data_IF_892215167235
#
_entry.id   IF_892215167235
#
_cell.length_a   1.000
_cell.length_b   1.000
_cell.length_c   1.000
_cell.angle_alpha   90.00
_cell.angle_beta   90.00
_cell.angle_gamma   90.00
#
_symmetry.space_group_name_H-M   'P 1'
#
loop_
_entity.id
_entity.type
_entity.pdbx_description
1 polymer ?
2 non-polymer ?
3 non-polymer ?
4 water ?
#
# COMPACT_ATOMS: atom_id res chain seq x y z
N UNK A 1 -36.55 11.74 1.70
CA UNK A 1 -35.16 11.21 1.70
C UNK A 1 -34.56 11.22 3.07
N UNK A 2 -33.48 10.47 3.24
CA UNK A 2 -32.64 10.51 4.41
C UNK A 2 -31.19 10.15 4.10
N UNK A 3 -30.31 10.69 4.93
CA UNK A 3 -28.89 10.38 4.82
C UNK A 3 -28.63 8.96 5.33
N UNK A 4 -28.12 8.10 4.45
CA UNK A 4 -27.79 6.71 4.79
C UNK A 4 -26.32 6.59 5.21
N UNK A 5 -25.47 7.45 4.62
CA UNK A 5 -24.04 7.47 4.97
C UNK A 5 -23.52 8.88 4.68
N UNK A 6 -22.54 9.29 5.46
CA UNK A 6 -21.92 10.61 5.22
C UNK A 6 -20.52 10.62 5.85
N UNK A 7 -19.57 11.21 5.14
CA UNK A 7 -18.29 11.52 5.72
C UNK A 7 -17.71 12.69 4.97
N UNK A 8 -16.90 13.48 5.69
CA UNK A 8 -16.36 14.66 5.05
C UNK A 8 -15.06 15.06 5.77
N UNK A 9 -14.22 15.81 5.08
CA UNK A 9 -12.99 16.25 5.72
C UNK A 9 -12.04 16.90 4.73
N UNK A 10 -10.75 16.86 5.07
CA UNK A 10 -9.74 17.48 4.21
C UNK A 10 -8.87 16.41 3.58
N UNK A 11 -8.74 16.51 2.27
CA UNK A 11 -7.90 15.60 1.47
C UNK A 11 -6.68 16.37 0.96
N UNK A 12 -5.66 15.62 0.55
CA UNK A 12 -4.49 16.14 -0.13
C UNK A 12 -3.74 17.16 0.71
N UNK A 13 -3.61 16.90 2.01
CA UNK A 13 -2.85 17.76 2.88
C UNK A 13 -1.39 17.33 2.89
N UNK A 14 -0.57 18.12 2.22
CA UNK A 14 0.86 17.83 2.16
C UNK A 14 1.53 18.25 3.47
N UNK A 15 2.37 17.40 4.05
CA UNK A 15 3.03 17.66 5.33
C UNK A 15 4.47 17.23 5.28
N UNK A 16 5.37 18.15 5.64
CA UNK A 16 6.79 17.83 5.86
C UNK A 16 7.09 18.02 7.35
N UNK A 17 7.96 17.15 7.88
CA UNK A 17 8.51 17.41 9.21
C UNK A 17 9.99 17.08 9.23
N UNK A 18 10.80 17.89 9.89
CA UNK A 18 12.19 17.64 10.12
C UNK A 18 12.48 17.38 11.60
N UNK A 19 13.40 16.46 11.83
CA UNK A 19 14.01 16.24 13.12
C UNK A 19 15.50 16.63 13.02
N UNK A 20 15.94 17.48 13.96
CA UNK A 20 17.32 17.95 13.99
C UNK A 20 17.99 17.49 15.27
N UNK A 21 19.02 16.67 15.15
CA UNK A 21 19.84 16.33 16.30
C UNK A 21 20.93 17.40 16.42
N UNK A 22 20.78 18.26 17.42
CA UNK A 22 21.67 19.39 17.61
C UNK A 22 23.05 18.97 18.08
N UNK A 23 23.17 17.78 18.71
CA UNK A 23 24.47 17.24 19.15
C UNK A 23 25.30 16.75 17.97
N UNK A 24 24.66 15.95 17.11
CA UNK A 24 25.37 15.28 15.99
C UNK A 24 25.33 16.05 14.67
N UNK A 25 24.36 16.93 14.53
CA UNK A 25 24.09 17.62 13.28
C UNK A 25 23.21 16.86 12.30
N UNK A 26 22.85 15.62 12.64
CA UNK A 26 22.12 14.82 11.68
C UNK A 26 20.66 15.27 11.68
N UNK A 27 20.15 15.53 10.48
CA UNK A 27 18.74 15.88 10.29
C UNK A 27 18.04 14.74 9.56
N UNK A 28 16.77 14.57 9.88
CA UNK A 28 16.00 13.51 9.26
C UNK A 28 14.65 14.10 8.83
N UNK A 29 14.22 13.81 7.60
CA UNK A 29 13.01 14.40 7.05
C UNK A 29 11.93 13.34 6.79
N UNK A 30 10.70 13.79 6.90
CA UNK A 30 9.50 13.00 6.64
C UNK A 30 8.56 13.81 5.80
N UNK A 31 7.99 13.20 4.76
CA UNK A 31 7.01 13.92 3.95
C UNK A 31 5.85 12.96 3.67
N UNK A 32 4.65 13.49 3.74
CA UNK A 32 3.40 12.73 3.65
C UNK A 32 2.36 13.53 2.88
N UNK A 33 1.32 12.83 2.42
CA UNK A 33 0.07 13.44 2.06
C UNK A 33 -1.02 12.79 2.89
N UNK A 34 -1.83 13.63 3.54
CA UNK A 34 -2.81 13.17 4.54
C UNK A 34 -4.22 13.52 4.12
N UNK A 35 -5.13 12.54 4.40
CA UNK A 35 -6.56 12.76 4.27
C UNK A 35 -7.23 12.35 5.57
N UNK A 36 -8.11 13.23 6.11
CA UNK A 36 -8.91 12.88 7.26
C UNK A 36 -10.36 13.15 6.92
N UNK A 37 -11.20 12.09 7.00
CA UNK A 37 -12.64 12.23 6.84
C UNK A 37 -13.34 11.76 8.10
N UNK A 38 -14.31 12.56 8.52
CA UNK A 38 -15.03 12.35 9.77
C UNK A 38 -16.44 11.86 9.49
N UNK A 39 -16.95 11.05 10.44
CA UNK A 39 -18.36 10.65 10.51
C UNK A 39 -18.92 10.98 11.89
N UNK A 40 -20.23 11.18 11.96
CA UNK A 40 -20.89 11.30 13.26
C UNK A 40 -22.28 11.85 13.11
N UNK A 41 -22.69 12.60 14.12
CA UNK A 41 -24.05 13.15 14.15
C UNK A 41 -24.05 14.44 13.33
N UNK A 42 -23.88 14.29 12.02
CA UNK A 42 -23.67 15.39 11.09
C UNK A 42 -24.77 15.50 10.03
N UNK A 43 -25.76 14.63 10.07
CA UNK A 43 -26.73 14.60 9.01
C UNK A 43 -27.46 15.93 8.80
N UNK A 44 -27.67 16.71 9.88
CA UNK A 44 -28.39 17.98 9.70
C UNK A 44 -27.63 19.04 8.93
N UNK A 45 -26.30 18.88 8.78
CA UNK A 45 -25.57 19.77 7.87
C UNK A 45 -26.00 19.58 6.43
N UNK A 46 -26.41 18.35 6.10
CA UNK A 46 -26.91 18.02 4.78
C UNK A 46 -28.40 18.34 4.60
N UNK A 47 -29.20 18.04 5.62
CA UNK A 47 -30.65 18.09 5.47
C UNK A 47 -31.31 19.44 5.86
N UNK A 48 -30.64 20.23 6.72
CA UNK A 48 -31.22 21.37 7.43
C UNK A 48 -30.33 22.62 7.32
N UNK A 49 -29.27 22.61 6.51
CA UNK A 49 -28.32 23.71 6.45
C UNK A 49 -27.78 24.03 7.86
N UNK A 50 -27.56 23.01 8.67
CA UNK A 50 -27.09 23.16 10.05
C UNK A 50 -25.59 23.05 10.10
N UNK A 51 -24.88 24.17 9.97
CA UNK A 51 -23.43 24.11 9.98
C UNK A 51 -22.80 23.96 11.35
N UNK A 52 -23.63 24.04 12.40
CA UNK A 52 -23.09 23.94 13.78
C UNK A 52 -22.39 22.62 14.10
N UNK A 53 -22.79 21.58 13.35
CA UNK A 53 -22.23 20.24 13.54
C UNK A 53 -20.97 20.02 12.73
N UNK A 54 -20.58 21.01 11.91
CA UNK A 54 -19.43 20.89 11.00
C UNK A 54 -18.18 21.42 11.70
N UNK A 55 -17.23 20.53 11.98
CA UNK A 55 -15.83 20.88 12.20
C UNK A 55 -15.25 21.21 10.85
N UNK A 56 -14.95 22.47 10.58
CA UNK A 56 -14.64 22.89 9.20
C UNK A 56 -13.44 22.08 8.71
N UNK A 57 -13.48 21.75 7.39
CA UNK A 57 -12.32 21.05 6.83
C UNK A 57 -11.03 21.88 6.99
N UNK A 58 -11.16 23.22 6.94
CA UNK A 58 -10.00 24.08 7.18
C UNK A 58 -9.41 23.83 8.60
N UNK A 59 -10.31 23.63 9.59
CA UNK A 59 -9.88 23.29 10.95
C UNK A 59 -9.24 21.91 11.05
N UNK A 60 -9.77 20.94 10.28
CA UNK A 60 -9.18 19.63 10.19
C UNK A 60 -7.73 19.74 9.68
N UNK A 61 -7.55 20.56 8.64
CA UNK A 61 -6.20 20.83 8.10
C UNK A 61 -5.28 21.40 9.20
N UNK A 62 -5.78 22.44 9.89
CA UNK A 62 -4.96 23.02 10.97
C UNK A 62 -4.53 21.94 11.99
N UNK A 63 -5.54 21.09 12.32
CA UNK A 63 -5.33 20.02 13.30
C UNK A 63 -4.28 19.01 12.89
N UNK A 64 -4.24 18.70 11.57
CA UNK A 64 -3.21 17.80 11.05
C UNK A 64 -1.80 18.40 11.34
N UNK A 65 -1.63 19.69 11.02
CA UNK A 65 -0.31 20.30 11.23
C UNK A 65 0.03 20.41 12.73
N UNK A 66 -0.96 20.79 13.57
CA UNK A 66 -0.71 20.89 15.01
C UNK A 66 -0.33 19.51 15.58
N UNK A 67 -1.06 18.47 15.11
CA UNK A 67 -0.77 17.12 15.62
C UNK A 67 0.65 16.67 15.18
N UNK A 68 1.05 17.02 13.95
CA UNK A 68 2.41 16.70 13.50
C UNK A 68 3.47 17.46 14.30
N UNK A 69 3.15 18.68 14.75
CA UNK A 69 4.09 19.48 15.56
C UNK A 69 4.27 18.85 16.97
N UNK A 70 3.21 18.23 17.50
CA UNK A 70 3.18 17.80 18.90
C UNK A 70 3.48 16.34 19.11
N UNK A 71 3.67 15.60 18.01
CA UNK A 71 3.79 14.13 18.07
C UNK A 71 4.75 13.63 17.01
N UNK A 72 5.30 12.44 17.21
CA UNK A 72 6.01 11.82 16.08
C UNK A 72 5.10 11.54 14.89
N UNK A 73 5.65 11.69 13.72
CA UNK A 73 4.93 11.37 12.48
C UNK A 73 5.25 9.96 11.96
N UNK A 74 6.13 9.26 12.68
CA UNK A 74 6.53 7.92 12.34
C UNK A 74 6.37 7.01 13.57
N UNK A 75 6.07 5.71 13.36
CA UNK A 75 5.59 5.14 12.11
C UNK A 75 4.22 5.74 11.74
N UNK A 76 3.84 5.73 10.47
CA UNK A 76 2.60 6.34 10.06
C UNK A 76 1.36 5.70 10.72
N UNK A 77 1.44 4.42 11.06
CA UNK A 77 0.35 3.75 11.79
C UNK A 77 0.06 4.45 13.13
N UNK A 78 1.13 4.85 13.80
CA UNK A 78 0.99 5.58 15.06
C UNK A 78 0.44 6.99 14.86
N UNK A 79 1.05 7.74 13.96
CA UNK A 79 0.58 9.08 13.69
C UNK A 79 -0.89 9.11 13.31
N UNK A 80 -1.29 8.20 12.40
CA UNK A 80 -2.68 8.14 12.02
C UNK A 80 -3.64 7.81 13.18
N UNK A 81 -3.18 6.91 14.05
CA UNK A 81 -3.98 6.58 15.23
C UNK A 81 -4.13 7.73 16.22
N UNK A 82 -3.04 8.50 16.42
CA UNK A 82 -3.11 9.68 17.27
C UNK A 82 -4.09 10.68 16.69
N UNK A 83 -3.92 10.95 15.40
CA UNK A 83 -4.74 11.92 14.71
C UNK A 83 -6.25 11.55 14.76
N UNK A 84 -6.52 10.28 14.43
CA UNK A 84 -7.89 9.86 14.43
C UNK A 84 -8.56 9.86 15.83
N UNK A 85 -7.80 9.43 16.82
CA UNK A 85 -8.26 9.44 18.21
C UNK A 85 -8.60 10.85 18.65
N UNK A 86 -7.78 11.83 18.23
CA UNK A 86 -8.04 13.23 18.61
C UNK A 86 -9.47 13.64 18.22
N UNK A 87 -9.90 13.32 16.99
CA UNK A 87 -11.18 13.82 16.54
C UNK A 87 -12.36 13.20 17.30
N UNK A 88 -12.31 11.90 17.54
CA UNK A 88 -13.41 11.28 18.27
C UNK A 88 -13.41 11.62 19.74
N UNK A 89 -12.25 11.93 20.33
CA UNK A 89 -12.24 12.36 21.73
C UNK A 89 -12.60 13.84 21.92
N UNK A 90 -12.11 14.70 21.01
CA UNK A 90 -12.31 16.13 21.16
C UNK A 90 -13.78 16.50 20.96
N UNK A 91 -14.45 15.85 20.00
CA UNK A 91 -15.78 16.23 19.57
C UNK A 91 -16.75 15.13 19.95
N UNK A 92 -17.66 15.40 20.90
CA UNK A 92 -18.56 14.37 21.36
C UNK A 92 -19.33 13.78 20.18
N UNK A 93 -19.78 14.63 19.26
CA UNK A 93 -20.67 14.19 18.18
C UNK A 93 -20.01 13.51 16.96
N UNK A 94 -18.67 13.51 16.96
CA UNK A 94 -17.90 12.82 15.93
C UNK A 94 -17.57 11.43 16.48
N UNK A 95 -17.96 10.43 15.69
CA UNK A 95 -17.85 9.03 16.13
C UNK A 95 -16.94 8.16 15.30
N UNK A 96 -16.40 8.69 14.19
CA UNK A 96 -15.37 7.95 13.45
C UNK A 96 -14.47 8.95 12.73
N UNK A 97 -13.20 8.59 12.67
CA UNK A 97 -12.22 9.32 11.90
C UNK A 97 -11.45 8.35 11.03
N UNK A 98 -11.41 8.69 9.75
CA UNK A 98 -10.79 7.84 8.72
C UNK A 98 -9.58 8.57 8.18
N UNK A 99 -8.39 8.06 8.54
CA UNK A 99 -7.13 8.76 8.27
C UNK A 99 -6.34 7.92 7.25
N UNK A 100 -6.07 8.54 6.11
CA UNK A 100 -5.25 7.91 5.07
C UNK A 100 -3.95 8.73 4.96
N UNK A 101 -2.82 8.04 5.01
CA UNK A 101 -1.52 8.68 4.87
C UNK A 101 -0.72 7.98 3.77
N UNK A 102 -0.19 8.80 2.86
CA UNK A 102 0.77 8.34 1.85
C UNK A 102 2.13 8.91 2.26
N UNK A 103 3.12 8.08 2.50
CA UNK A 103 4.44 8.52 2.88
C UNK A 103 5.35 8.49 1.64
N UNK A 104 6.02 9.61 1.39
CA UNK A 104 6.92 9.83 0.25
C UNK A 104 8.33 9.53 0.67
N UNK A 105 9.12 8.97 -0.22
CA UNK A 105 10.50 8.63 0.09
C UNK A 105 11.44 9.81 0.04
N UNK A 106 12.18 9.95 1.15
CA UNK A 106 13.34 10.86 1.21
C UNK A 106 14.46 10.06 1.82
N UNK A 107 15.26 9.44 0.96
CA UNK A 107 16.34 8.59 1.41
C UNK A 107 17.63 9.42 1.53
N UNK A 108 18.35 9.24 2.63
CA UNK A 108 19.58 9.99 2.86
C UNK A 108 20.59 9.73 1.76
N UNK A 109 21.18 10.80 1.21
CA UNK A 109 22.25 10.65 0.23
C UNK A 109 23.55 10.15 0.84
N UNK A 110 24.24 9.29 0.08
CA UNK A 110 25.62 8.96 0.37
C UNK A 110 26.51 9.77 -0.57
N UNK A 111 27.41 10.54 0.02
CA UNK A 111 28.33 11.36 -0.75
C UNK A 111 29.72 10.88 -0.43
N UNK A 112 30.50 10.57 -1.47
CA UNK A 112 31.82 9.99 -1.28
C UNK A 112 31.82 8.84 -0.25
N UNK A 113 30.78 8.04 -0.33
CA UNK A 113 30.66 6.84 0.50
C UNK A 113 30.28 7.07 1.96
N UNK A 114 29.84 8.28 2.31
CA UNK A 114 29.45 8.63 3.68
C UNK A 114 28.02 9.20 3.67
N UNK A 115 27.18 8.78 4.62
CA UNK A 115 25.82 9.33 4.69
C UNK A 115 25.82 10.81 5.01
N UNK A 116 25.13 11.58 4.20
CA UNK A 116 25.14 13.04 4.38
C UNK A 116 24.15 13.44 5.50
N UNK A 117 24.53 14.42 6.35
CA UNK A 117 23.65 14.75 7.49
C UNK A 117 22.33 15.44 7.17
N UNK A 118 22.16 16.01 5.96
CA UNK A 118 20.96 16.78 5.69
C UNK A 118 20.54 16.90 4.22
N UNK A 119 20.93 15.89 3.43
CA UNK A 119 20.58 15.84 2.01
C UNK A 119 19.98 14.49 1.64
N UNK A 120 18.93 14.56 0.83
CA UNK A 120 18.05 13.40 0.57
C UNK A 120 17.66 13.32 -0.89
N UNK A 121 17.34 12.10 -1.31
CA UNK A 121 16.95 11.83 -2.70
C UNK A 121 15.62 11.06 -2.67
N UNK A 122 14.74 11.41 -3.61
CA UNK A 122 13.54 10.62 -3.85
C UNK A 122 13.98 9.37 -4.68
N UNK A 123 14.43 8.31 -3.98
CA UNK A 123 15.07 7.15 -4.62
C UNK A 123 14.07 6.23 -5.33
N UNK A 124 12.77 6.45 -5.14
CA UNK A 124 11.70 5.68 -5.81
C UNK A 124 10.37 6.43 -5.66
N UNK A 125 9.39 6.36 -6.59
CA UNK A 125 8.00 6.81 -6.28
C UNK A 125 7.23 5.77 -5.51
N UNK A 126 7.85 4.66 -5.14
CA UNK A 126 7.18 3.71 -4.25
C UNK A 126 6.72 4.48 -2.98
N UNK A 127 5.54 4.12 -2.49
CA UNK A 127 4.95 4.73 -1.28
C UNK A 127 4.82 3.66 -0.21
N UNK A 128 4.81 4.15 1.03
CA UNK A 128 4.36 3.42 2.19
C UNK A 128 3.11 4.10 2.71
N UNK A 129 2.01 3.35 2.88
CA UNK A 129 0.73 3.95 3.21
C UNK A 129 0.12 3.35 4.44
N UNK A 130 -0.79 4.11 5.04
CA UNK A 130 -1.71 3.54 6.01
C UNK A 130 -3.13 4.03 5.79
N UNK A 131 -4.07 3.16 6.22
CA UNK A 131 -5.44 3.51 6.37
C UNK A 131 -5.83 3.21 7.80
N UNK A 132 -6.13 4.24 8.57
CA UNK A 132 -6.42 4.06 10.00
C UNK A 132 -7.85 4.54 10.24
N UNK A 133 -8.71 3.60 10.61
CA UNK A 133 -10.12 3.88 10.89
C UNK A 133 -10.33 3.79 12.39
N UNK A 134 -10.53 4.96 12.99
CA UNK A 134 -10.76 5.08 14.46
C UNK A 134 -12.27 5.25 14.65
N UNK A 135 -12.88 4.23 15.27
CA UNK A 135 -14.33 4.18 15.38
C UNK A 135 -14.71 4.08 16.86
N UNK A 136 -15.43 5.10 17.34
CA UNK A 136 -15.70 5.23 18.77
C UNK A 136 -16.45 4.00 19.20
N UNK A 137 -15.91 3.43 20.27
CA UNK A 137 -16.49 2.21 20.83
C UNK A 137 -16.08 0.90 20.16
N UNK A 138 -15.29 1.03 19.09
CA UNK A 138 -14.86 -0.16 18.33
C UNK A 138 -13.37 -0.10 17.93
N UNK A 139 -12.60 0.70 18.61
CA UNK A 139 -11.19 0.62 18.52
C UNK A 139 -10.62 1.25 17.24
N UNK A 140 -9.51 0.68 16.81
CA UNK A 140 -8.70 1.25 15.72
C UNK A 140 -8.36 0.08 14.77
N UNK A 141 -8.82 0.25 13.52
CA UNK A 141 -8.52 -0.72 12.47
C UNK A 141 -7.52 -0.13 11.47
N UNK A 142 -6.40 -0.83 11.32
CA UNK A 142 -5.28 -0.36 10.54
C UNK A 142 -4.98 -1.31 9.39
N UNK A 143 -4.89 -0.75 8.20
CA UNK A 143 -4.36 -1.45 7.03
C UNK A 143 -3.11 -0.69 6.60
N UNK A 144 -2.01 -1.42 6.53
CA UNK A 144 -0.72 -0.87 6.12
C UNK A 144 -0.42 -1.38 4.73
N UNK A 145 0.27 -0.59 3.91
CA UNK A 145 0.60 -1.07 2.56
C UNK A 145 1.88 -0.46 2.01
N UNK A 146 2.43 -1.15 1.01
CA UNK A 146 3.39 -0.58 0.11
C UNK A 146 2.76 -0.58 -1.27
N UNK A 147 3.08 0.42 -2.06
CA UNK A 147 2.51 0.54 -3.40
C UNK A 147 3.48 1.22 -4.33
N UNK A 148 3.27 1.04 -5.64
CA UNK A 148 4.17 1.70 -6.58
C UNK A 148 5.56 1.11 -6.63
N UNK A 149 5.71 -0.13 -6.23
CA UNK A 149 6.99 -0.86 -6.28
C UNK A 149 7.07 -1.62 -7.58
N UNK A 150 7.78 -1.03 -8.55
CA UNK A 150 7.77 -1.50 -9.94
C UNK A 150 8.99 -2.36 -10.20
N UNK A 151 8.71 -3.59 -10.66
CA UNK A 151 9.75 -4.60 -10.82
C UNK A 151 9.58 -5.34 -12.16
N UNK A 152 10.66 -5.98 -12.59
CA UNK A 152 10.66 -6.78 -13.82
C UNK A 152 11.67 -7.88 -13.66
N UNK A 153 11.27 -9.09 -14.13
CA UNK A 153 12.25 -10.18 -14.32
C UNK A 153 12.18 -10.62 -15.77
N UNK A 154 13.36 -10.97 -16.28
CA UNK A 154 13.51 -11.18 -17.74
C UNK A 154 13.36 -12.63 -18.14
N UNK A 155 13.27 -13.55 -17.17
CA UNK A 155 13.09 -14.98 -17.42
C UNK A 155 12.56 -15.57 -16.09
N UNK A 156 12.39 -16.89 -16.05
CA UNK A 156 11.85 -17.56 -14.87
C UNK A 156 10.45 -17.06 -14.54
N UNK A 157 9.67 -16.89 -15.59
CA UNK A 157 8.25 -16.73 -15.52
C UNK A 157 7.67 -17.56 -16.65
N UNK A 158 6.57 -18.25 -16.36
CA UNK A 158 5.89 -19.14 -17.28
C UNK A 158 4.40 -18.90 -17.23
N UNK A 159 3.69 -19.32 -18.28
CA UNK A 159 2.23 -19.34 -18.23
C UNK A 159 1.69 -20.32 -19.28
N UNK A 160 1.37 -21.51 -18.77
CA UNK A 160 0.84 -22.59 -19.58
C UNK A 160 -0.21 -23.36 -18.79
N UNK A 161 -1.00 -24.15 -19.50
CA UNK A 161 -1.99 -24.97 -18.81
C UNK A 161 -3.27 -24.25 -18.44
N UNK A 162 -3.46 -23.07 -18.98
CA UNK A 162 -4.68 -22.31 -18.77
C UNK A 162 -5.80 -22.84 -19.67
N UNK A 163 -7.05 -22.50 -19.34
CA UNK A 163 -8.21 -22.97 -20.08
C UNK A 163 -8.14 -22.49 -21.53
N UNK A 164 -8.45 -23.39 -22.47
CA UNK A 164 -8.43 -23.10 -23.91
C UNK A 164 -9.78 -23.42 -24.48
N UNK A 165 -10.44 -22.44 -25.09
CA UNK A 165 -11.72 -22.66 -25.76
C UNK A 165 -11.80 -21.75 -26.96
N UNK A 166 -13.00 -21.55 -27.48
CA UNK A 166 -13.15 -20.79 -28.72
C UNK A 166 -12.89 -19.30 -28.57
N UNK A 167 -12.66 -18.82 -27.34
CA UNK A 167 -12.28 -17.43 -27.09
C UNK A 167 -10.77 -17.24 -26.93
N UNK A 168 -10.01 -18.33 -27.01
CA UNK A 168 -8.60 -18.32 -26.67
C UNK A 168 -7.69 -18.23 -27.90
N UNK A 169 -6.83 -17.24 -27.92
CA UNK A 169 -5.74 -17.10 -28.90
C UNK A 169 -4.35 -17.19 -28.28
N UNK A 170 -4.26 -16.99 -26.95
CA UNK A 170 -2.97 -16.90 -26.31
C UNK A 170 -2.14 -18.17 -26.42
N UNK A 171 -0.90 -18.04 -26.85
CA UNK A 171 0.06 -19.16 -26.87
C UNK A 171 0.55 -19.47 -25.47
N UNK A 172 0.65 -20.74 -25.12
CA UNK A 172 1.36 -21.14 -23.92
C UNK A 172 2.82 -20.70 -23.98
N UNK A 173 3.41 -20.38 -22.84
CA UNK A 173 4.83 -20.05 -22.80
C UNK A 173 5.49 -20.67 -21.58
N UNK A 174 6.73 -21.07 -21.78
CA UNK A 174 7.60 -21.61 -20.73
C UNK A 174 8.72 -20.63 -20.38
N UNK A 175 8.73 -19.43 -21.00
CA UNK A 175 9.80 -18.46 -20.67
C UNK A 175 9.33 -17.10 -21.17
N UNK A 176 8.96 -16.22 -20.25
CA UNK A 176 8.48 -14.87 -20.55
C UNK A 176 9.01 -13.87 -19.56
N UNK A 177 8.82 -12.60 -19.92
CA UNK A 177 9.03 -11.50 -19.01
C UNK A 177 7.85 -11.41 -18.06
N UNK A 178 8.13 -11.05 -16.81
CA UNK A 178 7.08 -10.69 -15.87
C UNK A 178 7.42 -9.32 -15.25
N UNK A 179 6.46 -8.40 -15.34
CA UNK A 179 6.64 -7.08 -14.73
C UNK A 179 5.32 -6.66 -14.09
N UNK A 180 5.45 -5.98 -12.93
CA UNK A 180 4.28 -5.52 -12.20
C UNK A 180 4.63 -4.27 -11.38
N UNK A 181 3.55 -3.66 -10.87
CA UNK A 181 3.62 -2.60 -9.87
C UNK A 181 2.96 -3.19 -8.62
N UNK A 182 3.75 -3.45 -7.56
CA UNK A 182 3.25 -4.16 -6.41
C UNK A 182 2.45 -3.21 -5.51
N UNK A 183 1.22 -3.61 -5.22
CA UNK A 183 0.36 -3.02 -4.17
C UNK A 183 0.05 -4.14 -3.19
N UNK A 184 0.65 -4.09 -2.01
CA UNK A 184 0.54 -5.14 -0.99
C UNK A 184 0.05 -4.49 0.29
N UNK A 185 -0.97 -5.10 0.89
CA UNK A 185 -1.61 -4.56 2.11
C UNK A 185 -1.68 -5.62 3.18
N UNK A 186 -1.31 -5.26 4.40
CA UNK A 186 -1.49 -6.15 5.55
C UNK A 186 -2.44 -5.50 6.53
N UNK A 187 -3.42 -6.29 6.94
CA UNK A 187 -4.48 -5.84 7.79
C UNK A 187 -4.23 -6.34 9.24
N UNK A 188 -4.08 -5.39 10.15
CA UNK A 188 -3.81 -5.71 11.56
C UNK A 188 -5.05 -6.18 12.31
N UNK A 189 -4.82 -7.02 13.32
CA UNK A 189 -5.79 -7.25 14.38
C UNK A 189 -6.33 -5.89 14.83
N UNK A 190 -7.64 -5.84 15.08
CA UNK A 190 -8.22 -4.65 15.71
C UNK A 190 -7.48 -4.32 17.02
N UNK A 191 -7.19 -3.04 17.19
CA UNK A 191 -6.61 -2.50 18.42
C UNK A 191 -7.71 -1.80 19.21
N UNK A 192 -7.62 -1.92 20.52
CA UNK A 192 -8.72 -1.39 21.37
C UNK A 192 -8.72 0.13 21.48
N UNK A 193 -7.59 0.75 21.16
CA UNK A 193 -7.38 2.16 21.33
C UNK A 193 -5.93 2.50 21.14
N UNK A 194 -5.61 3.74 21.46
CA UNK A 194 -4.26 4.24 21.22
C UNK A 194 -3.19 3.54 22.08
N UNK A 195 -3.54 3.18 23.32
CA UNK A 195 -2.55 2.49 24.15
C UNK A 195 -2.09 1.18 23.47
N UNK A 196 -3.04 0.40 22.93
CA UNK A 196 -2.65 -0.87 22.34
C UNK A 196 -1.82 -0.64 21.07
N UNK A 197 -2.15 0.39 20.28
CA UNK A 197 -1.33 0.70 19.14
C UNK A 197 0.10 1.00 19.58
N UNK A 198 0.22 1.88 20.57
CA UNK A 198 1.55 2.25 21.07
C UNK A 198 2.34 1.03 21.55
N UNK A 199 1.66 0.08 22.17
CA UNK A 199 2.29 -1.12 22.69
C UNK A 199 2.97 -1.97 21.60
N UNK A 200 2.57 -1.77 20.35
CA UNK A 200 3.08 -2.57 19.22
C UNK A 200 3.95 -1.75 18.26
N UNK A 201 4.32 -0.53 18.65
CA UNK A 201 4.96 0.38 17.71
C UNK A 201 6.13 -0.22 16.92
N UNK A 202 7.07 -0.92 17.56
CA UNK A 202 8.20 -1.43 16.72
C UNK A 202 7.77 -2.39 15.59
N UNK A 203 6.64 -3.05 15.80
CA UNK A 203 6.14 -4.01 14.81
C UNK A 203 5.77 -3.36 13.51
N UNK A 204 5.45 -2.07 13.51
CA UNK A 204 5.01 -1.47 12.26
C UNK A 204 6.15 -1.36 11.23
N UNK A 205 7.25 -0.72 11.57
CA UNK A 205 8.38 -0.65 10.67
C UNK A 205 8.91 -2.06 10.34
N UNK A 206 8.92 -2.97 11.32
CA UNK A 206 9.48 -4.30 11.11
C UNK A 206 8.64 -5.11 10.11
N UNK A 207 7.34 -4.93 10.18
CA UNK A 207 6.44 -5.67 9.30
C UNK A 207 6.44 -5.10 7.88
N UNK A 208 6.51 -3.78 7.76
CA UNK A 208 6.72 -3.18 6.46
C UNK A 208 8.02 -3.70 5.81
N UNK A 209 9.10 -3.77 6.58
CA UNK A 209 10.37 -4.23 6.03
C UNK A 209 10.24 -5.71 5.62
N UNK A 210 9.58 -6.53 6.43
CA UNK A 210 9.38 -7.94 6.09
C UNK A 210 8.58 -8.06 4.81
N UNK A 211 7.48 -7.32 4.71
CA UNK A 211 6.64 -7.41 3.54
C UNK A 211 7.42 -7.05 2.29
N UNK A 212 8.22 -5.99 2.34
CA UNK A 212 9.02 -5.56 1.19
C UNK A 212 10.07 -6.62 0.84
N UNK A 213 10.79 -7.15 1.84
CA UNK A 213 11.84 -8.16 1.64
C UNK A 213 11.26 -9.41 1.01
N UNK A 214 10.14 -9.89 1.57
CA UNK A 214 9.47 -11.09 1.04
C UNK A 214 9.02 -10.87 -0.40
N UNK A 215 8.44 -9.72 -0.66
CA UNK A 215 7.99 -9.40 -2.00
C UNK A 215 9.13 -9.51 -2.99
N UNK A 216 10.23 -8.84 -2.69
CA UNK A 216 11.33 -8.78 -3.64
C UNK A 216 11.99 -10.16 -3.82
N UNK A 217 12.28 -10.84 -2.73
CA UNK A 217 12.95 -12.14 -2.81
C UNK A 217 12.07 -13.18 -3.49
N UNK A 218 10.77 -13.20 -3.18
CA UNK A 218 9.91 -14.20 -3.80
C UNK A 218 9.74 -13.89 -5.31
N UNK A 219 9.59 -12.60 -5.66
CA UNK A 219 9.51 -12.24 -7.08
C UNK A 219 10.79 -12.71 -7.80
N UNK A 220 11.95 -12.43 -7.22
CA UNK A 220 13.20 -12.70 -7.89
C UNK A 220 13.46 -14.20 -8.00
N UNK A 221 13.07 -14.97 -6.97
CA UNK A 221 13.51 -16.36 -6.88
C UNK A 221 12.46 -17.37 -7.35
N UNK A 222 11.18 -17.00 -7.39
CA UNK A 222 10.14 -17.97 -7.76
C UNK A 222 10.17 -18.18 -9.27
N UNK A 223 10.36 -19.42 -9.72
CA UNK A 223 10.23 -19.72 -11.14
C UNK A 223 8.72 -19.81 -11.38
N UNK A 224 8.13 -18.70 -11.78
CA UNK A 224 6.70 -18.43 -11.56
C UNK A 224 5.78 -19.19 -12.53
N UNK A 225 4.80 -19.89 -11.98
CA UNK A 225 3.79 -20.60 -12.76
C UNK A 225 2.70 -19.67 -13.26
N UNK A 226 2.55 -18.51 -12.58
CA UNK A 226 1.53 -17.51 -12.84
C UNK A 226 1.74 -16.39 -11.81
N UNK A 227 1.13 -15.24 -12.10
CA UNK A 227 1.07 -14.17 -11.09
C UNK A 227 0.37 -14.68 -9.82
N UNK A 228 -0.75 -15.39 -10.04
CA UNK A 228 -1.54 -15.94 -8.94
C UNK A 228 -0.67 -16.77 -7.99
N UNK A 229 0.10 -17.71 -8.54
CA UNK A 229 0.88 -18.61 -7.70
C UNK A 229 1.97 -17.89 -6.94
N UNK A 230 2.63 -16.97 -7.63
CA UNK A 230 3.72 -16.20 -6.99
C UNK A 230 3.23 -15.29 -5.85
N UNK A 231 2.14 -14.56 -6.11
CA UNK A 231 1.65 -13.62 -5.12
C UNK A 231 1.16 -14.38 -3.88
N UNK A 232 0.60 -15.58 -4.05
CA UNK A 232 0.14 -16.34 -2.91
C UNK A 232 1.30 -16.71 -2.02
N UNK A 233 2.44 -17.09 -2.61
CA UNK A 233 3.63 -17.41 -1.83
C UNK A 233 4.10 -16.22 -0.98
N UNK A 234 4.06 -15.01 -1.58
CA UNK A 234 4.40 -13.81 -0.82
C UNK A 234 3.53 -13.67 0.42
N UNK A 235 2.22 -13.76 0.19
CA UNK A 235 1.26 -13.53 1.28
C UNK A 235 1.45 -14.57 2.38
N UNK A 236 1.62 -15.84 2.02
CA UNK A 236 1.69 -16.86 3.04
C UNK A 236 2.93 -16.65 3.92
N UNK A 237 4.01 -16.18 3.32
CA UNK A 237 5.23 -15.92 4.10
C UNK A 237 5.10 -14.73 5.05
N UNK A 238 4.43 -13.69 4.59
CA UNK A 238 4.22 -12.53 5.47
C UNK A 238 3.35 -12.92 6.69
N UNK A 239 2.28 -13.64 6.44
CA UNK A 239 1.44 -14.14 7.54
C UNK A 239 2.21 -14.98 8.52
N UNK A 240 3.11 -15.80 8.02
CA UNK A 240 3.92 -16.65 8.91
C UNK A 240 4.89 -15.87 9.79
N UNK A 241 5.18 -14.65 9.40
CA UNK A 241 6.22 -13.88 10.09
C UNK A 241 5.65 -12.80 11.03
N UNK A 242 4.34 -12.58 11.03
CA UNK A 242 3.75 -11.59 11.94
C UNK A 242 2.35 -12.03 12.37
N UNK A 243 2.25 -12.52 13.61
CA UNK A 243 0.98 -13.10 14.05
C UNK A 243 -0.09 -12.04 14.31
N UNK A 244 0.30 -10.76 14.44
CA UNK A 244 -0.68 -9.70 14.63
C UNK A 244 -1.37 -9.20 13.34
N UNK A 245 -0.90 -9.72 12.19
CA UNK A 245 -1.61 -9.57 10.88
C UNK A 245 -2.69 -10.64 10.75
N UNK A 246 -3.87 -10.22 10.26
CA UNK A 246 -4.94 -11.17 9.99
C UNK A 246 -4.97 -11.59 8.51
N UNK A 247 -4.80 -10.62 7.62
CA UNK A 247 -4.83 -10.92 6.19
C UNK A 247 -3.73 -10.12 5.48
N UNK A 248 -3.35 -10.64 4.30
CA UNK A 248 -2.48 -9.94 3.35
C UNK A 248 -3.18 -9.94 2.01
N UNK A 249 -3.25 -8.77 1.40
CA UNK A 249 -3.85 -8.60 0.10
C UNK A 249 -2.80 -8.14 -0.91
N UNK A 250 -2.80 -8.73 -2.11
CA UNK A 250 -2.00 -8.21 -3.20
C UNK A 250 -2.93 -7.82 -4.35
N UNK A 251 -2.56 -6.74 -5.04
CA UNK A 251 -3.19 -6.34 -6.26
C UNK A 251 -2.06 -6.03 -7.25
N UNK A 252 -1.98 -6.89 -8.30
CA UNK A 252 -0.83 -6.87 -9.21
C UNK A 252 -1.27 -6.79 -10.67
N UNK A 253 -0.89 -5.71 -11.38
CA UNK A 253 -1.08 -5.69 -12.83
C UNK A 253 -0.05 -6.61 -13.48
N UNK A 254 -0.47 -7.26 -14.56
CA UNK A 254 0.46 -7.99 -15.43
C UNK A 254 0.78 -7.10 -16.61
N UNK A 255 1.95 -6.43 -16.54
CA UNK A 255 2.35 -5.40 -17.49
C UNK A 255 3.06 -6.11 -18.65
N UNK A 256 2.28 -6.33 -19.72
CA UNK A 256 2.71 -7.27 -20.76
C UNK A 256 3.83 -6.69 -21.61
N UNK A 257 4.81 -7.55 -21.96
CA UNK A 257 5.88 -7.25 -22.90
C UNK A 257 5.74 -8.28 -24.06
N UNK A 258 5.36 -7.77 -25.22
CA UNK A 258 5.07 -8.64 -26.36
C UNK A 258 6.32 -8.88 -27.19
N UNK A 259 6.45 -10.14 -27.65
CA UNK A 259 7.46 -10.42 -28.66
C UNK A 259 7.09 -9.68 -29.96
N UNK A 260 8.15 -9.42 -30.76
CA UNK A 260 8.01 -8.77 -32.07
C UNK A 260 8.63 -9.69 -33.12
N UNK A 261 7.74 -10.23 -33.94
CA UNK A 261 8.14 -11.04 -35.09
C UNK A 261 8.72 -10.12 -36.16
N UNK A 262 10.02 -10.30 -36.42
CA UNK A 262 10.71 -9.53 -37.45
C UNK A 262 11.11 -10.37 -38.67
N UNK A 263 10.56 -11.60 -38.78
CA UNK A 263 10.99 -12.54 -39.83
C UNK A 263 10.65 -12.07 -41.22
N UNK A 264 9.69 -11.17 -41.34
CA UNK A 264 9.34 -10.50 -42.60
C UNK A 264 10.45 -9.58 -43.15
N UNK A 265 11.40 -9.19 -42.29
CA UNK A 265 12.50 -8.31 -42.66
C UNK A 265 13.80 -9.13 -42.63
N UNK A 266 14.27 -9.51 -43.83
CA UNK A 266 15.57 -10.17 -43.99
C UNK A 266 15.70 -11.45 -43.13
N UNK A 267 14.57 -12.13 -42.87
CA UNK A 267 14.54 -13.35 -42.05
C UNK A 267 15.04 -13.16 -40.63
N UNK A 268 14.97 -11.92 -40.09
CA UNK A 268 15.47 -11.69 -38.75
C UNK A 268 14.70 -12.56 -37.75
N UNK A 269 15.45 -13.19 -36.83
CA UNK A 269 14.86 -14.06 -35.85
C UNK A 269 14.87 -13.37 -34.48
N UNK A 270 13.66 -13.06 -34.01
CA UNK A 270 13.46 -12.32 -32.78
C UNK A 270 12.30 -12.88 -31.95
N UNK A 271 12.03 -14.17 -32.12
CA UNK A 271 11.00 -14.80 -31.34
C UNK A 271 11.56 -16.04 -30.62
N UNK A 272 10.85 -16.51 -29.61
CA UNK A 272 11.27 -17.70 -28.89
C UNK A 272 12.66 -17.54 -28.31
N UNK A 273 13.52 -18.52 -28.53
CA UNK A 273 14.88 -18.46 -27.99
C UNK A 273 15.66 -17.25 -28.50
N UNK A 274 15.27 -16.71 -29.63
CA UNK A 274 16.01 -15.57 -30.17
C UNK A 274 15.38 -14.22 -29.89
N UNK A 275 14.38 -14.22 -29.00
CA UNK A 275 13.72 -12.95 -28.68
C UNK A 275 14.63 -12.06 -27.83
N UNK A 276 14.94 -10.89 -28.38
CA UNK A 276 15.73 -9.89 -27.68
C UNK A 276 15.02 -8.58 -27.56
N UNK A 277 14.29 -8.14 -28.61
CA UNK A 277 13.62 -6.84 -28.61
C UNK A 277 12.14 -7.08 -28.47
N UNK A 278 11.56 -6.39 -27.49
CA UNK A 278 10.13 -6.55 -27.15
C UNK A 278 9.41 -5.19 -27.14
N UNK A 279 8.11 -5.25 -27.32
CA UNK A 279 7.23 -4.10 -27.28
C UNK A 279 6.47 -4.09 -25.94
N UNK A 280 6.89 -3.22 -24.98
CA UNK A 280 6.08 -3.03 -23.75
C UNK A 280 4.72 -2.52 -24.13
N UNK A 281 3.69 -3.13 -23.56
CA UNK A 281 2.30 -2.74 -23.82
C UNK A 281 1.78 -1.85 -22.68
N UNK A 282 1.35 -0.63 -23.00
CA UNK A 282 0.80 0.24 -21.99
C UNK A 282 -0.55 -0.21 -21.51
N UNK A 283 -1.38 -0.67 -22.41
CA UNK A 283 -2.68 -1.20 -22.09
C UNK A 283 -3.07 -2.16 -23.20
N UNK A 284 -4.02 -3.09 -22.94
CA UNK A 284 -4.58 -3.37 -21.64
C UNK A 284 -3.56 -4.12 -20.78
N UNK A 285 -3.98 -4.47 -19.55
CA UNK A 285 -3.15 -5.22 -18.64
C UNK A 285 -3.97 -6.20 -17.84
N UNK A 286 -3.41 -7.39 -17.61
CA UNK A 286 -4.02 -8.27 -16.62
C UNK A 286 -4.03 -7.55 -15.27
N UNK A 287 -4.97 -7.93 -14.41
CA UNK A 287 -5.04 -7.41 -13.04
C UNK A 287 -5.48 -8.58 -12.15
N UNK A 288 -4.58 -8.93 -11.24
CA UNK A 288 -4.72 -10.17 -10.47
C UNK A 288 -4.74 -9.76 -8.99
N UNK A 289 -5.77 -10.22 -8.26
CA UNK A 289 -5.99 -9.84 -6.85
C UNK A 289 -6.19 -11.08 -5.99
N UNK A 290 -5.72 -11.02 -4.75
CA UNK A 290 -6.20 -11.97 -3.76
C UNK A 290 -5.93 -11.45 -2.38
N UNK A 291 -6.77 -11.94 -1.47
CA UNK A 291 -6.67 -11.69 -0.03
C UNK A 291 -6.48 -13.07 0.62
N UNK A 292 -5.38 -13.19 1.37
CA UNK A 292 -4.99 -14.45 2.02
C UNK A 292 -5.07 -14.29 3.52
N UNK A 293 -5.68 -15.29 4.18
CA UNK A 293 -5.75 -15.31 5.65
C UNK A 293 -5.28 -16.65 6.13
N UNK A 294 -5.39 -16.89 7.42
CA UNK A 294 -4.94 -18.18 7.93
C UNK A 294 -6.09 -19.16 7.83
N UNK A 295 -5.70 -20.41 7.67
CA UNK A 295 -6.60 -21.51 7.39
C UNK A 295 -7.34 -21.84 8.68
N UNK A 296 -8.57 -22.34 8.51
CA UNK A 296 -9.36 -22.95 9.61
C UNK A 296 -10.02 -24.28 9.17
N UNK A 297 -9.68 -24.79 7.98
CA UNK A 297 -10.17 -26.09 7.52
C UNK A 297 -9.43 -27.18 8.28
N UNK A 298 -10.20 -28.14 8.83
CA UNK A 298 -9.68 -29.31 9.61
C UNK A 298 -9.89 -30.69 8.92
N UNK A 299 -10.84 -30.70 7.96
CA UNK A 299 -11.11 -31.82 7.02
C UNK A 299 -11.19 -31.36 5.56
N UNK A 300 -11.06 -32.33 4.65
CA UNK A 300 -11.04 -32.03 3.18
C UNK A 300 -10.06 -30.92 2.77
N UNK A 301 -8.78 -31.12 3.11
CA UNK A 301 -7.83 -30.00 3.23
C UNK A 301 -7.26 -29.56 1.86
X LIG B 1 0.17 -14.98 -14.85
X LIG B 1 -0.78 -14.81 -15.58
X LIG B 1 -2.08 -15.03 -15.08
X LIG B 1 -3.25 -14.81 -15.74
X LIG B 1 -4.36 -15.12 -15.30
X LIG B 1 -0.59 -14.50 -16.93
X LIG B 1 -1.66 -14.23 -17.59
X LIG B 1 -1.86 -14.07 -18.92
X LIG B 1 -0.78 -13.95 -19.91
X LIG B 1 -3.07 -14.04 -17.04
X LIG B 1 -3.03 -12.69 -16.37
X LIG B 1 -2.67 -11.59 -17.30
X LIG B 1 -4.00 -14.17 -18.11
X LIG B 1 -3.22 -14.03 -19.24
X LIG B 1 -3.66 -13.93 -20.39
X LIG C 1 9.92 -27.47 -13.73
X LIG C 1 9.43 -26.44 -14.74
X LIG C 1 10.03 -25.15 -14.63
X LIG C 1 7.92 -26.27 -14.51
X LIG C 1 9.87 -26.89 -16.14
X LIG C 1 9.59 -25.85 -17.25
X LIG C 1 10.08 -26.23 -18.57
X LIG C 1 8.10 -25.77 -17.29
#
# INVERSE_FOLDING_TARGET
SAVKAARYGKDNVRVYKVHKDEKTGVQTVYEMTVCVLLEGEIETSYTKADNSVIVATDSIKNTIYITAKQNPVTPPELFGSILGTHFIEKYNHIHAAHVNIVCHRWTRMDIDGKPHPHSFIRDSEEKRNVQVDVVEGKGIDIKSSLSGLTVLKSTNSQFWGFLRDEYTTLKETWDRILSTDVDATWQWKNFSGLQEVRSHVPKFDATWATAREVTLKTFAEDNSASVQATMYKMAEQILARQQLIETVEYSLPNKHYFEIDLSWHKGLQNTGKNAEVFAPQSDPNGLIKCTVGRSSLKSKL
XDS O4 C4 N2 C3 O3 N3 C5 N C C2 O1 O2 N1 C1 O
MPD C1 C2 O2 CM C3 C4 O4 C5
#
